data_IF_983823537365
#
_entry.id   IF_983823537365
#
_cell.length_a   1.000
_cell.length_b   1.000
_cell.length_c   1.000
_cell.angle_alpha   90.00
_cell.angle_beta   90.00
_cell.angle_gamma   90.00
#
_symmetry.space_group_name_H-M   'P 1'
#
loop_
_entity.id
_entity.type
_entity.pdbx_description
1 polymer ?
#
# COMPACT_ATOMS: atom_id res chain seq x y z
N UNK A 1 -24.84 -3.21 30.29
CA UNK A 1 -24.60 -4.57 30.16
C UNK A 1 -24.54 -5.33 29.38
N UNK A 2 -25.29 -4.54 28.08
CA UNK A 2 -24.47 -5.38 26.49
C UNK A 2 -23.53 -4.82 26.57
N UNK A 3 -23.90 -3.27 26.09
CA UNK A 3 -22.37 -2.69 26.03
C UNK A 3 -20.83 -2.87 26.65
N UNK A 4 -20.26 -3.55 27.85
CA UNK A 4 -19.90 -4.16 28.92
C UNK A 4 -19.34 -5.36 28.53
N UNK A 5 -19.95 -6.36 27.92
CA UNK A 5 -20.05 -7.42 27.25
C UNK A 5 -18.97 -7.10 26.00
N UNK A 6 -19.63 -6.34 25.17
CA UNK A 6 -18.96 -5.97 23.64
C UNK A 6 -17.42 -5.70 24.16
N UNK A 7 -17.16 -4.95 24.99
CA UNK A 7 -15.50 -4.44 25.52
C UNK A 7 -14.55 -5.80 25.93
N UNK A 8 -15.22 -6.56 26.98
CA UNK A 8 -14.73 -7.70 27.24
C UNK A 8 -14.32 -8.25 26.50
N UNK A 9 -15.42 -8.74 25.22
CA UNK A 9 -14.77 -9.59 24.01
C UNK A 9 -13.45 -8.73 23.33
N UNK A 10 -13.01 -7.66 22.80
CA UNK A 10 -12.44 -6.59 22.42
C UNK A 10 -10.82 -7.15 23.26
N UNK A 11 -10.79 -7.11 24.50
CA UNK A 11 -9.94 -7.28 25.38
C UNK A 11 -8.77 -8.38 25.30
N UNK A 12 -8.87 -9.59 24.77
CA UNK A 12 -7.97 -10.69 24.32
C UNK A 12 -7.52 -9.97 22.64
N UNK A 13 -8.01 -9.22 21.93
CA UNK A 13 -7.32 -8.32 20.68
C UNK A 13 -7.02 -7.51 21.06
N UNK A 14 -6.75 -6.37 22.17
CA UNK A 14 -5.86 -5.93 22.00
C UNK A 14 -4.58 -6.56 22.87
N UNK A 15 -4.96 -7.77 23.63
CA UNK A 15 -3.78 -8.43 24.78
C UNK A 15 -3.04 -8.77 23.44
N UNK A 16 -3.50 -9.81 22.66
CA UNK A 16 -2.45 -9.81 21.13
C UNK A 16 -1.67 -8.89 20.45
N UNK A 17 -2.38 -7.83 20.31
CA UNK A 17 -1.72 -6.45 19.49
C UNK A 17 -0.61 -6.03 20.45
N UNK A 18 -1.05 -5.79 21.67
CA UNK A 18 0.37 -5.56 22.68
C UNK A 18 1.31 -6.62 22.61
N UNK A 19 1.03 -7.89 22.97
CA UNK A 19 2.37 -8.84 22.53
C UNK A 19 2.71 -8.64 21.62
N UNK A 20 1.98 -8.77 20.66
CA UNK A 20 2.79 -8.42 19.18
C UNK A 20 4.15 -7.29 18.92
N UNK A 21 3.46 -6.25 19.79
CA UNK A 21 4.11 -4.94 19.49
C UNK A 21 5.46 -5.51 20.73
N UNK A 22 5.19 -5.28 21.87
CA UNK A 22 5.95 -6.05 22.93
C UNK A 22 7.27 -7.22 22.56
N UNK A 23 6.71 -8.32 21.28
CA UNK A 23 7.94 -9.15 20.80
C UNK A 23 8.46 -8.45 20.16
N UNK A 24 8.20 -7.43 18.86
CA UNK A 24 8.95 -7.06 18.10
C UNK A 24 9.73 -5.90 18.46
N UNK A 25 9.33 -5.18 19.58
CA UNK A 25 10.14 -4.31 20.50
C UNK A 25 11.33 -4.86 21.12
N UNK A 26 11.17 -6.14 21.66
CA UNK A 26 12.08 -6.80 22.38
C UNK A 26 13.37 -7.59 21.49
N UNK A 27 12.57 -8.21 20.30
CA UNK A 27 13.26 -8.99 19.54
C UNK A 27 14.43 -7.39 18.40
N UNK A 28 13.96 -6.20 18.88
CA UNK A 28 14.51 -5.30 18.14
C UNK A 28 15.61 -4.54 19.09
N UNK A 29 15.46 -4.27 20.58
CA UNK A 29 16.41 -4.24 21.26
C UNK A 29 17.40 -5.42 21.89
N UNK A 30 17.03 -6.49 21.67
CA UNK A 30 18.14 -7.70 22.05
C UNK A 30 18.90 -8.06 20.91
N UNK A 31 18.33 -7.51 19.51
CA UNK A 31 19.16 -7.23 18.49
C UNK A 31 19.98 -5.96 18.47
N UNK A 32 19.56 -4.76 19.08
CA UNK A 32 20.74 -4.05 19.35
C UNK A 32 21.73 -3.98 20.63
N UNK A 33 21.46 -4.75 21.63
CA UNK A 33 22.21 -5.16 22.62
C UNK A 33 23.56 -6.28 22.13
N UNK A 34 23.03 -7.20 21.49
CA UNK A 34 23.56 -8.06 21.06
C UNK A 34 24.60 -8.15 19.70
N UNK A 35 24.53 -7.01 19.05
CA UNK A 35 25.14 -6.28 17.44
C UNK A 35 26.67 -6.10 18.56
N UNK A 36 27.40 -5.98 17.66
CA UNK A 36 28.87 -5.73 17.64
C UNK A 36 28.70 -4.26 17.36
N UNK A 37 29.02 -3.44 17.83
CA UNK A 37 29.00 -2.30 17.78
C UNK A 37 30.48 -1.92 17.30
N UNK A 38 30.62 -2.07 15.93
CA UNK A 38 31.73 -1.81 15.51
C UNK A 38 31.30 -0.01 15.21
N UNK A 39 32.76 0.27 15.07
CA UNK A 39 32.61 2.08 14.88
C UNK A 39 32.46 2.18 13.39
N UNK A 40 31.36 3.06 13.01
CA UNK A 40 30.54 3.30 12.30
C UNK A 40 31.08 4.35 10.93
N UNK A 41 32.12 3.55 10.46
CA UNK A 41 32.71 4.87 9.76
C UNK A 41 31.79 5.19 8.20
N UNK A 42 32.20 6.40 7.85
CA UNK A 42 31.61 7.22 6.62
C UNK A 42 31.02 5.96 5.62
N UNK A 43 31.35 5.27 5.19
CA UNK A 43 31.11 4.52 4.03
C UNK A 43 29.97 3.15 4.39
N UNK A 44 29.89 3.32 5.58
CA UNK A 44 28.56 2.45 6.43
C UNK A 44 27.54 2.97 6.60
N UNK A 45 27.38 4.19 6.46
CA UNK A 45 26.32 5.41 7.01
C UNK A 45 26.02 5.95 5.56
N UNK A 46 27.19 5.84 4.51
CA UNK A 46 26.47 6.84 3.24
C UNK A 46 24.99 5.43 2.74
N UNK A 47 24.58 6.01 1.73
CA UNK A 47 23.67 6.11 0.96
C UNK A 47 24.01 4.36 0.22
N UNK A 48 23.51 3.19 0.00
CA UNK A 48 24.77 2.07 -1.15
C UNK A 48 24.04 2.65 -2.11
N UNK A 49 25.36 2.85 -3.13
CA UNK A 49 25.24 3.16 -4.76
C UNK A 49 25.95 2.09 -5.51
N UNK A 50 26.04 1.27 -5.01
CA UNK A 50 27.10 0.26 -5.90
C UNK A 50 28.56 0.57 -5.97
N UNK A 51 29.08 1.43 -5.18
CA UNK A 51 29.91 1.92 -4.45
C UNK A 51 30.58 3.77 -5.29
N UNK A 52 29.19 4.14 -6.01
CA UNK A 52 29.40 5.37 -6.14
C UNK A 52 28.82 6.90 -5.09
N UNK A 53 29.28 7.73 -5.83
CA UNK A 53 28.55 8.99 -4.78
C UNK A 53 27.49 8.93 -5.42
N UNK A 54 26.58 9.19 -4.34
CA UNK A 54 24.99 9.69 -5.18
C UNK A 54 25.09 11.18 -5.39
N UNK A 55 24.86 10.98 -7.06
CA UNK A 55 24.98 12.27 -7.59
C UNK A 55 23.20 12.87 -7.90
N UNK A 56 23.36 14.06 -7.75
CA UNK A 56 22.26 14.91 -8.12
C UNK A 56 21.50 14.66 -6.66
N UNK A 57 19.97 15.79 -7.37
CA UNK A 57 18.68 16.18 -6.10
C UNK A 57 17.70 14.09 -6.20
N UNK A 58 17.42 14.19 -4.97
CA UNK A 58 16.65 13.04 -4.20
C UNK A 58 15.83 13.06 -4.96
N UNK A 59 15.08 13.87 -5.28
CA UNK A 59 13.85 14.55 -5.79
C UNK A 59 13.35 14.08 -7.34
N UNK A 60 12.54 12.81 -7.21
CA UNK A 60 12.26 12.82 -8.80
C UNK A 60 10.74 12.86 -9.08
N UNK A 61 10.45 14.24 -9.86
CA UNK A 61 8.84 14.43 -10.48
C UNK A 61 7.78 12.09 -10.31
N UNK A 62 7.32 12.25 -9.02
CA UNK A 62 6.53 11.11 -9.02
C UNK A 62 5.66 11.44 -10.39
N UNK A 63 5.11 9.66 -11.29
CA UNK A 63 4.03 10.50 -12.50
C UNK A 63 2.74 10.31 -11.49
N UNK A 64 1.98 10.66 -11.97
CA UNK A 64 0.99 10.77 -11.42
C UNK A 64 -0.25 9.03 -11.83
N UNK A 65 0.71 8.01 -12.15
CA UNK A 65 0.03 7.05 -12.37
C UNK A 65 -0.36 6.48 -10.85
N UNK A 66 0.56 6.24 -10.06
CA UNK A 66 0.06 5.87 -8.38
C UNK A 66 -0.85 6.34 -8.07
N UNK A 67 -1.09 7.47 -8.32
CA UNK A 67 -2.72 8.61 -7.77
C UNK A 67 -3.64 8.12 -8.14
N UNK A 68 -3.81 7.38 -9.32
CA UNK A 68 -5.04 6.62 -10.45
C UNK A 68 -5.35 5.44 -9.07
N UNK A 69 -4.13 4.53 -9.11
CA UNK A 69 -4.17 3.03 -8.19
C UNK A 69 -4.88 3.79 -7.27
N UNK A 70 -4.31 4.59 -6.36
CA UNK A 70 -4.23 4.52 -5.06
C UNK A 70 -5.97 4.88 -4.87
N UNK A 71 -6.50 5.93 -5.97
CA UNK A 71 -8.30 6.32 -6.02
C UNK A 71 -8.73 5.40 -6.43
N UNK A 72 -8.71 4.29 -7.21
CA UNK A 72 -9.19 2.95 -7.37
C UNK A 72 -9.12 2.13 -6.69
N UNK A 73 -8.36 1.69 -6.33
CA UNK A 73 -8.57 0.92 -4.48
C UNK A 73 -9.16 1.73 -3.74
N UNK A 74 -9.14 3.15 -3.12
CA UNK A 74 -10.19 3.27 -2.21
C UNK A 74 -11.86 3.29 -2.65
N UNK A 75 -11.79 3.66 -3.54
CA UNK A 75 -12.85 3.40 -4.24
C UNK A 75 -13.84 2.24 -4.37
N UNK A 76 -12.64 1.16 -4.85
CA UNK A 76 -13.34 -0.38 -4.92
C UNK A 76 -13.15 -0.99 -3.08
N UNK A 77 -12.66 -0.47 -2.20
CA UNK A 77 -12.23 -0.64 -1.13
C UNK A 77 -13.96 0.00 0.04
N UNK A 78 -14.05 1.22 -0.67
CA UNK A 78 -15.29 1.54 0.16
C UNK A 78 -16.41 1.17 -0.53
N UNK A 79 -17.06 0.22 -1.73
CA UNK A 79 -17.94 -0.37 -2.23
C UNK A 79 -17.62 -2.03 -1.57
N UNK A 80 -16.47 -2.19 -1.38
CA UNK A 80 -16.31 -3.48 -0.30
C UNK A 80 -16.88 -3.44 0.76
N UNK A 81 -16.82 -2.47 1.45
CA UNK A 81 -17.40 -2.13 2.88
C UNK A 81 -19.01 -2.19 2.77
N UNK A 82 -19.21 -1.66 1.65
CA UNK A 82 -21.17 -1.52 1.44
C UNK A 82 -21.45 -2.85 1.16
N UNK A 83 -20.69 -3.63 0.22
CA UNK A 83 -20.89 -5.33 0.19
C UNK A 83 -21.17 -5.83 1.09
N UNK A 84 -20.10 -5.73 2.11
CA UNK A 84 -20.83 -6.19 3.91
C UNK A 84 -21.69 -5.74 4.26
N UNK A 85 -21.60 -4.63 4.43
CA UNK A 85 -23.06 -3.72 5.43
C UNK A 85 -24.61 -4.55 5.04
N UNK A 86 -24.29 -5.12 3.75
CA UNK A 86 -25.44 -5.02 2.83
C UNK A 86 -25.79 -6.75 3.22
N UNK A 87 -24.71 -7.57 3.04
CA UNK A 87 -24.59 -8.72 3.52
C UNK A 87 -25.19 -8.98 4.90
N UNK A 88 -24.37 -8.42 5.83
CA UNK A 88 -24.47 -8.74 7.13
C UNK A 88 -25.84 -7.86 7.61
N UNK A 89 -26.26 -6.58 7.38
CA UNK A 89 -27.45 -6.35 7.75
C UNK A 89 -28.73 -7.24 7.45
N UNK A 90 -28.54 -8.02 7.09
CA UNK A 90 -29.81 -8.88 6.48
C UNK A 90 -29.90 -10.07 7.74
N UNK A 91 -28.32 -10.71 7.86
CA UNK A 91 -28.78 -11.70 8.94
C UNK A 91 -29.72 -11.92 10.04
N UNK A 92 -29.91 -10.61 10.61
CA UNK A 92 -31.00 -10.26 11.52
C UNK A 92 -32.37 -10.11 11.04
N UNK A 93 -32.64 -10.14 9.88
CA UNK A 93 -33.86 -9.74 9.14
C UNK A 93 -34.24 -11.24 8.22
N UNK A 94 -34.78 -12.51 8.79
CA UNK A 94 -34.35 -13.60 8.17
C UNK A 94 -35.77 -14.40 7.70
N UNK A 95 -37.14 -14.05 8.17
CA UNK A 95 -38.09 -14.74 8.02
C UNK A 95 -39.20 -14.67 6.37
N UNK A 96 -38.44 -13.70 5.20
CA UNK A 96 -39.05 -13.60 4.27
C UNK A 96 -37.86 -13.28 2.95
N UNK A 97 -37.13 -12.86 3.13
CA UNK A 97 -36.02 -12.25 2.18
C UNK A 97 -34.52 -12.64 1.47
N UNK A 98 -34.62 -13.87 2.05
CA UNK A 98 -33.50 -14.88 1.87
C UNK A 98 -32.84 -14.64 -0.10
N UNK A 99 -34.39 -14.85 -0.97
CA UNK A 99 -33.77 -14.88 -2.32
C UNK A 99 -33.43 -13.17 -2.75
N UNK A 100 -34.12 -12.24 -1.99
CA UNK A 100 -33.99 -10.82 -2.59
C UNK A 100 -32.69 -10.38 -2.30
N UNK A 101 -32.11 -10.94 -1.08
CA UNK A 101 -30.44 -10.31 -0.80
C UNK A 101 -29.16 -10.50 -1.73
N UNK A 102 -29.48 -12.81 -1.79
CA UNK A 102 -28.61 -12.68 -2.95
C UNK A 102 -29.17 -11.89 -4.17
N UNK A 103 -30.02 -10.99 -4.82
CA UNK A 103 -30.04 -10.76 -5.71
C UNK A 103 -29.36 -9.00 -5.99
N UNK A 104 -29.88 -8.69 -4.62
CA UNK A 104 -29.16 -7.20 -4.03
C UNK A 104 -27.76 -7.12 -4.22
N UNK A 105 -26.88 -8.09 -3.57
CA UNK A 105 -25.73 -8.75 -4.01
C UNK A 105 -25.37 -9.23 -5.28
N UNK A 106 -25.90 -9.55 -5.67
CA UNK A 106 -25.22 -9.83 -7.14
C UNK A 106 -25.83 -8.72 -8.03
N UNK A 107 -26.56 -7.91 -7.72
CA UNK A 107 -26.68 -6.25 -9.01
C UNK A 107 -25.72 -5.55 -8.55
N UNK A 108 -25.30 -5.50 -7.06
CA UNK A 108 -24.45 -4.46 -6.59
C UNK A 108 -22.98 -4.68 -6.98
N UNK A 109 -22.62 -6.32 -7.18
CA UNK A 109 -21.09 -6.58 -8.09
C UNK A 109 -21.13 -6.20 -9.00
N UNK A 110 -22.51 -6.60 -9.88
CA UNK A 110 -22.76 -6.27 -11.56
C UNK A 110 -22.33 -5.00 -11.70
N UNK A 111 -22.30 -4.21 -10.62
CA UNK A 111 -22.37 -2.40 -10.89
C UNK A 111 -20.68 -2.58 -10.54
N UNK A 112 -20.36 -2.43 -9.57
CA UNK A 112 -18.72 -2.54 -9.05
C UNK A 112 -18.33 -3.20 -10.16
N UNK A 113 -18.35 -4.16 -10.47
CA UNK A 113 -17.67 -4.80 -12.45
C UNK A 113 -17.61 -4.24 -13.26
N UNK A 114 -18.86 -3.68 -13.58
CA UNK A 114 -19.08 -2.62 -14.53
C UNK A 114 -18.46 -1.08 -14.39
N UNK A 115 -18.31 -0.55 -13.37
CA UNK A 115 -17.50 0.21 -13.01
C UNK A 115 -16.11 0.40 -13.04
N UNK A 116 -15.61 -1.04 -12.63
CA UNK A 116 -13.95 -0.63 -13.00
C UNK A 116 -14.12 -1.29 -14.57
N UNK A 117 -14.80 -2.26 -15.02
CA UNK A 117 -14.64 -2.07 -16.77
C UNK A 117 -14.77 -1.20 -17.21
N UNK A 118 -15.65 -0.26 -17.06
CA UNK A 118 -15.79 0.90 -17.74
C UNK A 118 -14.52 2.20 -17.42
N UNK A 119 -13.85 2.48 -16.28
CA UNK A 119 -12.84 2.71 -16.29
C UNK A 119 -11.29 2.22 -16.62
N UNK A 120 -11.49 0.98 -16.95
CA UNK A 120 -10.68 -0.13 -17.46
C UNK A 120 -10.39 0.22 -19.09
N UNK A 121 -11.53 0.40 -19.69
CA UNK A 121 -12.00 0.92 -20.60
C UNK A 121 -11.59 2.27 -21.10
N UNK A 122 -11.63 3.31 -20.42
CA UNK A 122 -11.84 4.96 -19.91
C UNK A 122 -10.32 5.30 -20.03
N UNK A 123 -9.80 4.50 -19.43
CA UNK A 123 -8.24 5.36 -19.17
C UNK A 123 -7.15 4.77 -20.11
N UNK A 124 -6.47 5.65 -20.09
CA UNK A 124 -5.18 5.12 -21.46
C UNK A 124 -4.74 4.35 -20.84
N UNK A 125 -4.00 2.87 -21.67
CA UNK A 125 -2.98 1.76 -21.21
C UNK A 125 -1.90 2.55 -20.68
N UNK A 126 -1.47 3.63 -20.57
CA UNK A 126 -0.17 3.99 -20.01
C UNK A 126 -0.12 4.40 -18.89
N UNK A 127 -1.19 4.25 -18.33
CA UNK A 127 -1.34 4.50 -16.97
C UNK A 127 -0.89 3.28 -15.85
N UNK A 128 -1.61 2.54 -16.85
CA UNK A 128 -1.77 0.61 -16.14
C UNK A 128 -0.63 0.41 -16.01
N UNK A 129 0.42 0.46 -17.22
CA UNK A 129 1.52 -0.18 -18.17
C UNK A 129 3.25 0.35 -17.14
N UNK A 130 2.87 1.30 -16.45
CA UNK A 130 4.37 1.81 -16.26
C UNK A 130 5.12 2.23 -16.64
N UNK A 131 4.82 1.76 -18.26
CA UNK A 131 6.36 1.95 -19.22
C UNK A 131 6.87 3.39 -19.08
N UNK A 132 5.84 4.39 -19.12
CA UNK A 132 6.14 5.84 -19.44
C UNK A 132 7.19 6.49 -18.48
N UNK A 133 6.87 5.79 -16.78
CA UNK A 133 7.54 5.75 -15.71
C UNK A 133 8.97 5.40 -15.81
N UNK A 134 9.33 4.32 -16.24
CA UNK A 134 10.62 3.68 -16.92
C UNK A 134 11.23 4.41 -17.95
N UNK A 135 10.40 5.13 -18.83
CA UNK A 135 11.53 5.87 -20.11
C UNK A 135 11.91 6.81 -18.91
N UNK A 136 10.92 7.78 -18.76
CA UNK A 136 11.38 9.16 -17.82
C UNK A 136 12.76 8.46 -16.79
N UNK A 137 12.52 7.69 -16.38
CA UNK A 137 13.44 7.05 -15.52
C UNK A 137 15.21 7.05 -15.77
N UNK A 138 14.53 6.32 -17.10
CA UNK A 138 15.97 5.55 -17.96
C UNK A 138 16.50 6.58 -18.24
N UNK A 139 16.01 8.13 -18.99
CA UNK A 139 16.16 9.27 -19.49
C UNK A 139 16.80 10.42 -17.95
N UNK A 140 16.69 10.47 -17.11
CA UNK A 140 16.99 11.10 -15.78
C UNK A 140 18.44 9.98 -15.84
N UNK A 141 18.21 9.42 -15.37
CA UNK A 141 19.50 8.03 -15.06
C UNK A 141 20.77 8.48 -16.44
N UNK A 142 19.75 7.95 -18.04
CA UNK A 142 21.45 8.99 -18.66
C UNK A 142 21.66 10.45 -18.71
N UNK A 143 20.95 11.19 -18.30
CA UNK A 143 21.47 12.67 -18.17
C UNK A 143 22.32 12.53 -17.29
N UNK A 144 21.67 11.99 -16.19
CA UNK A 144 22.88 11.86 -14.82
C UNK A 144 24.21 11.59 -15.18
N UNK A 145 24.25 10.55 -15.80
CA UNK A 145 25.30 9.51 -16.49
C UNK A 145 26.35 10.33 -17.35
N UNK A 146 25.22 11.72 -18.04
CA UNK A 146 26.32 12.20 -19.49
C UNK A 146 26.51 13.26 -18.07
N UNK A 147 25.96 13.98 -17.48
CA UNK A 147 26.38 15.25 -16.53
C UNK A 147 28.13 14.65 -16.11
N UNK A 148 27.90 13.69 -15.10
CA UNK A 148 29.14 12.80 -14.62
C UNK A 148 30.53 12.65 -15.63
N UNK A 149 30.13 12.08 -16.33
CA UNK A 149 31.00 12.10 -17.68
C UNK A 149 31.92 13.52 -18.25
N UNK A 150 31.00 14.71 -18.11
CA UNK A 150 30.98 15.97 -18.28
C UNK A 150 31.78 16.72 -17.61
N UNK A 151 31.49 16.47 -16.03
CA UNK A 151 32.15 17.19 -15.19
C UNK A 151 33.03 16.57 -14.34
N UNK A 152 32.87 15.03 -14.55
CA UNK A 152 34.67 15.45 -14.14
C UNK A 152 35.17 13.39 -14.06
N UNK A 153 35.06 13.42 -15.46
CA UNK A 153 35.82 11.97 -15.73
C UNK A 153 37.41 11.67 -15.31
N UNK A 154 37.30 11.29 -14.05
CA UNK A 154 38.69 10.29 -14.01
C UNK A 154 37.70 9.20 -13.88
#
# INVERSE_FOLDING_TARGET
>A
MQSDRLFMEFIPVLIWALLAIVLVVVMLLASWVLRPHVLQNSEKTSTYECGEEPIGPARISYPYNYFIYTVLFVVVDVMGAFLWLLAASNILWVDATKYTVVWQVAVFILIIMGGIGFVMKMLPKSFLDGKETLEVYRKAKAEKEKEHYVAGGH
#
